data_IF_461527386811
#
_entry.id   IF_461527386811
#
_cell.length_a   1.000
_cell.length_b   1.000
_cell.length_c   1.000
_cell.angle_alpha   90.00
_cell.angle_beta   90.00
_cell.angle_gamma   90.00
#
_symmetry.space_group_name_H-M   'P 1'
#
loop_
_entity.id
_entity.type
_entity.pdbx_description
1 polymer ?
#
# COMPACT_ATOMS: atom_id res chain seq x y z
N UNK A 1 12.82 16.24 1.56
CA UNK A 1 11.34 15.17 2.10
C UNK A 1 10.30 15.68 2.75
N UNK A 2 9.20 15.61 1.95
CA UNK A 2 7.89 16.22 2.42
C UNK A 2 7.81 15.69 3.81
N UNK A 3 7.12 16.69 4.61
CA UNK A 3 6.22 16.40 5.88
C UNK A 3 5.21 16.16 5.40
N UNK A 4 3.55 15.53 5.74
CA UNK A 4 2.48 15.49 5.88
C UNK A 4 1.86 17.11 5.13
N UNK A 5 1.73 17.57 6.51
CA UNK A 5 1.49 19.15 6.23
C UNK A 5 2.07 19.54 4.66
N UNK A 6 3.14 20.12 4.25
CA UNK A 6 3.54 20.11 3.54
C UNK A 6 3.43 19.07 1.81
N UNK A 7 3.13 18.22 1.73
CA UNK A 7 2.02 17.30 0.95
C UNK A 7 0.72 17.95 0.77
N UNK A 8 -0.35 17.87 2.06
CA UNK A 8 -1.25 18.66 1.92
C UNK A 8 -1.59 19.97 1.38
N UNK A 9 -0.56 21.00 1.70
CA UNK A 9 -0.33 22.06 1.11
C UNK A 9 -0.38 21.83 -0.69
N UNK A 10 0.84 21.51 -0.93
CA UNK A 10 1.24 21.23 -2.24
C UNK A 10 -0.41 21.15 -2.99
N UNK A 11 -1.22 20.06 -2.75
CA UNK A 11 -2.17 19.47 -2.82
C UNK A 11 -3.35 20.65 -3.00
N UNK A 12 -3.38 21.57 -2.32
CA UNK A 12 -4.44 22.39 -1.55
C UNK A 12 -3.78 23.61 -2.82
N UNK A 13 -2.68 23.54 -3.40
CA UNK A 13 -2.03 24.53 -4.70
C UNK A 13 -2.18 23.97 -5.91
N UNK A 14 -2.87 22.82 -5.83
CA UNK A 14 -3.25 21.95 -6.83
C UNK A 14 -1.54 21.41 -7.83
N UNK A 15 -0.28 21.92 -6.86
CA UNK A 15 0.84 21.15 -7.28
C UNK A 15 0.81 20.04 -8.39
N UNK A 16 1.67 19.89 -9.31
CA UNK A 16 2.09 18.44 -9.39
C UNK A 16 2.75 17.75 -8.54
N UNK A 17 2.44 16.74 -8.21
CA UNK A 17 3.21 15.77 -7.10
C UNK A 17 3.83 14.62 -7.75
N UNK A 18 5.28 14.33 -8.01
CA UNK A 18 5.75 12.93 -8.71
C UNK A 18 5.79 12.20 -6.99
N UNK A 19 4.95 11.11 -7.33
CA UNK A 19 5.02 9.60 -6.42
C UNK A 19 5.86 9.16 -6.27
N UNK A 20 6.80 8.56 -6.01
CA UNK A 20 7.66 8.15 -5.88
C UNK A 20 8.68 7.52 -4.28
N UNK A 21 9.55 6.79 -3.86
CA UNK A 21 9.69 5.90 -2.76
C UNK A 21 10.09 7.25 -1.49
N UNK A 22 10.80 8.32 -2.61
CA UNK A 22 11.24 9.23 -1.60
C UNK A 22 10.62 10.50 -1.07
N UNK A 23 9.39 10.47 -1.55
CA UNK A 23 8.46 12.03 -1.81
C UNK A 23 7.87 11.86 0.28
N UNK A 24 7.73 10.85 0.58
CA UNK A 24 7.63 11.02 1.72
C UNK A 24 7.86 10.05 3.01
N UNK A 25 9.05 10.35 3.41
CA UNK A 25 9.89 10.20 4.72
C UNK A 25 9.21 9.67 6.09
N UNK A 26 8.61 8.32 5.68
CA UNK A 26 7.50 7.80 7.02
C UNK A 26 7.82 6.48 7.08
N UNK A 27 8.41 6.27 8.30
CA UNK A 27 8.69 4.89 8.13
C UNK A 27 8.64 4.38 9.64
N UNK A 28 8.43 3.03 9.99
CA UNK A 28 8.19 2.19 11.41
C UNK A 28 7.04 1.81 11.40
N UNK A 29 6.83 0.69 12.26
CA UNK A 29 5.34 -0.12 13.02
C UNK A 29 5.12 0.74 13.65
N UNK A 30 3.37 0.88 12.82
CA UNK A 30 2.29 1.83 13.72
C UNK A 30 1.24 0.86 14.72
N UNK A 31 1.09 -0.26 14.69
CA UNK A 31 0.73 -1.55 15.64
C UNK A 31 0.81 -2.80 14.74
N UNK A 32 1.57 -3.73 16.03
CA UNK A 32 1.80 -4.99 15.59
C UNK A 32 0.91 -5.87 16.63
N UNK A 33 -0.29 -7.36 16.22
CA UNK A 33 -0.65 -7.81 17.38
C UNK A 33 -0.80 -9.19 17.13
N UNK A 34 0.55 -9.75 17.28
CA UNK A 34 1.20 -10.97 16.57
C UNK A 34 0.05 -12.40 16.93
N UNK A 35 -0.59 -11.96 17.95
CA UNK A 35 -1.57 -13.13 18.30
C UNK A 35 -2.76 -12.95 17.03
N UNK A 36 -2.84 -11.97 16.85
CA UNK A 36 -4.12 -11.61 16.13
C UNK A 36 -4.13 -11.98 14.44
N UNK A 37 -2.37 -11.90 14.42
CA UNK A 37 -1.87 -12.08 12.76
C UNK A 37 -1.92 -10.86 11.89
N UNK A 38 -2.22 -9.98 12.47
CA UNK A 38 -1.82 -8.36 11.93
C UNK A 38 -0.76 -7.21 12.41
N UNK A 39 -0.35 -6.82 11.36
CA UNK A 39 1.03 -6.10 11.72
C UNK A 39 0.41 -4.74 10.29
N UNK A 40 0.48 -3.56 10.83
CA UNK A 40 0.48 -1.70 10.04
C UNK A 40 1.43 -1.51 10.27
N UNK A 41 2.06 -0.98 9.09
CA UNK A 41 3.44 0.28 8.63
C UNK A 41 3.32 1.29 8.09
N UNK A 42 4.03 1.93 8.46
CA UNK A 42 4.12 3.04 7.55
C UNK A 42 4.51 3.06 6.20
N UNK A 43 4.32 3.51 5.26
CA UNK A 43 4.58 3.40 3.45
C UNK A 43 5.93 3.41 3.50
N UNK A 44 6.58 4.32 4.31
CA UNK A 44 8.41 4.36 3.93
C UNK A 44 9.41 2.88 4.38
N UNK A 45 8.36 2.45 5.80
CA UNK A 45 9.45 0.71 6.04
C UNK A 45 10.04 0.27 5.79
N UNK A 46 11.26 -0.36 5.30
CA UNK A 46 11.96 -1.04 4.68
C UNK A 46 11.10 -2.74 4.72
N UNK A 47 11.15 -3.27 3.98
CA UNK A 47 10.94 -4.73 3.56
C UNK A 47 11.80 -5.83 4.73
N UNK A 48 13.01 -5.14 4.69
CA UNK A 48 13.39 -5.96 5.77
C UNK A 48 13.67 -5.61 7.11
N UNK A 49 13.61 -4.25 7.80
CA UNK A 49 12.78 -3.59 8.93
C UNK A 49 11.79 -4.71 9.57
N UNK A 50 10.69 -4.84 8.52
CA UNK A 50 9.11 -5.73 9.25
C UNK A 50 9.60 -6.83 9.06
N UNK A 51 10.64 -7.67 8.69
CA UNK A 51 10.97 -9.33 8.17
C UNK A 51 11.60 -9.12 9.74
N UNK A 52 12.31 -8.65 10.42
CA UNK A 52 13.07 -8.25 11.58
C UNK A 52 12.45 -8.35 12.84
N UNK A 53 11.26 -7.56 12.47
CA UNK A 53 9.85 -7.33 14.09
C UNK A 53 9.62 -9.09 13.96
N UNK A 54 8.79 -8.98 12.37
CA UNK A 54 8.37 -10.31 12.63
C UNK A 54 8.75 -12.09 13.17
N UNK A 55 9.99 -11.47 12.94
CA UNK A 55 11.05 -12.50 12.63
C UNK A 55 11.34 -12.94 14.32
N UNK A 56 11.00 -12.00 15.57
CA UNK A 56 10.74 -12.03 16.94
C UNK A 56 9.74 -12.71 17.66
N UNK A 57 8.61 -12.99 16.68
CA UNK A 57 7.59 -13.65 17.27
C UNK A 57 7.01 -15.23 16.04
N UNK A 58 8.29 -15.74 15.26
CA UNK A 58 8.23 -16.40 14.76
C UNK A 58 7.29 -16.65 13.20
N UNK A 59 6.95 -15.19 12.80
CA UNK A 59 6.09 -14.63 12.02
C UNK A 59 6.71 -13.83 10.75
N UNK A 60 6.09 -13.71 9.33
CA UNK A 60 6.41 -13.26 8.29
C UNK A 60 5.15 -13.22 7.55
N UNK A 61 5.51 -12.49 6.48
CA UNK A 61 4.59 -11.91 4.90
C UNK A 61 4.75 -13.14 3.65
N UNK A 62 3.82 -13.57 3.59
CA UNK A 62 3.26 -14.36 2.57
C UNK A 62 3.02 -14.00 1.39
N UNK A 63 3.98 -13.18 0.88
CA UNK A 63 4.63 -12.47 -0.54
C UNK A 63 6.25 -12.46 -0.88
N UNK A 64 6.35 -12.49 -2.43
CA UNK A 64 7.47 -12.05 -2.63
C UNK A 64 7.88 -10.30 -2.40
N UNK A 65 9.01 -10.66 -1.48
CA UNK A 65 9.69 -9.32 -0.93
C UNK A 65 10.20 -8.31 -1.93
N UNK A 66 11.19 -9.45 -2.88
CA UNK A 66 11.72 -9.10 -3.61
C UNK A 66 13.73 -8.29 -3.16
N UNK A 67 14.05 -7.13 -3.67
CA UNK A 67 15.23 -6.33 -3.12
C UNK A 67 14.62 -5.71 -2.01
N UNK A 68 15.71 -5.41 -0.93
CA UNK A 68 15.10 -4.37 -0.11
C UNK A 68 14.83 -2.80 -0.30
N UNK A 69 13.22 -2.37 -0.41
CA UNK A 69 12.62 -1.75 -0.50
C UNK A 69 11.43 -0.75 0.35
N UNK A 70 11.28 0.44 0.25
CA UNK A 70 9.57 0.61 1.02
C UNK A 70 8.60 -0.32 0.89
N UNK A 71 7.73 -0.66 2.08
CA UNK A 71 6.52 -1.18 2.02
C UNK A 71 6.03 -0.93 0.50
N UNK A 72 5.79 0.74 0.81
CA UNK A 72 4.62 1.54 -0.08
C UNK A 72 4.99 0.77 -1.15
N UNK A 73 6.30 1.79 -1.76
CA UNK A 73 6.73 1.13 -3.14
C UNK A 73 6.64 -0.24 -3.79
N UNK A 74 6.93 -1.19 -2.69
CA UNK A 74 6.50 -2.81 -3.72
C UNK A 74 5.03 -2.81 -3.11
N UNK A 75 3.73 -1.93 -2.47
CA UNK A 75 2.60 -1.65 -2.58
C UNK A 75 2.15 -1.27 -4.06
N UNK A 76 2.34 -0.10 -4.57
CA UNK A 76 2.13 0.86 -5.45
C UNK A 76 2.94 -0.03 -6.98
N UNK A 77 4.10 -0.54 -6.98
CA UNK A 77 4.24 -1.46 -8.20
C UNK A 77 3.65 -2.63 -8.28
N UNK A 78 2.65 -3.34 -7.19
CA UNK A 78 1.96 -4.14 -7.41
C UNK A 78 3.27 -5.41 -8.18
N UNK A 79 4.43 -5.45 -7.45
CA UNK A 79 5.51 -6.31 -8.80
C UNK A 79 5.41 -8.06 -7.19
N UNK A 80 4.09 -7.65 -6.27
CA UNK A 80 4.61 -8.96 -5.50
C UNK A 80 2.67 -8.83 -5.81
N UNK A 81 2.50 -10.78 -5.17
CA UNK A 81 1.38 -11.05 -4.79
C UNK A 81 0.48 -11.01 -3.20
N UNK A 82 0.81 -9.47 -3.03
CA UNK A 82 0.88 -9.17 -1.75
C UNK A 82 -0.81 -8.72 -1.62
N UNK A 83 -1.79 -8.51 -2.19
CA UNK A 83 -2.89 -8.60 -2.51
C UNK A 83 -3.79 -9.35 -1.66
N UNK A 84 -3.55 -10.27 -1.21
CA UNK A 84 -4.71 -11.41 -0.75
C UNK A 84 -4.00 -10.97 0.86
N UNK A 85 -3.15 -10.48 1.18
CA UNK A 85 -2.31 -10.32 2.52
C UNK A 85 -2.52 -8.99 2.66
N UNK A 86 -3.49 -7.81 2.13
CA UNK A 86 -3.72 -6.67 2.53
C UNK A 86 -5.07 -6.58 3.07
N UNK A 87 -4.73 -6.18 4.42
CA UNK A 87 -6.48 -6.15 5.23
C UNK A 87 -6.67 -4.13 5.07
N UNK A 88 -6.08 -3.67 4.90
CA UNK A 88 -6.25 -2.03 5.12
C UNK A 88 -5.21 -0.81 4.49
N UNK A 89 -5.36 0.24 3.92
CA UNK A 89 -4.79 1.08 3.52
C UNK A 89 -5.34 2.39 3.96
N UNK A 90 -4.15 3.27 4.37
CA UNK A 90 -4.38 4.45 4.37
C UNK A 90 -3.93 5.60 2.91
N UNK A 91 -4.51 6.37 2.77
CA UNK A 91 -3.78 7.59 1.92
C UNK A 91 -4.21 8.95 2.00
N UNK A 92 -3.03 9.55 1.40
CA UNK A 92 -3.74 10.89 0.83
C UNK A 92 -4.17 10.67 -0.03
N UNK A 93 -5.45 11.53 -0.51
CA UNK A 93 -6.02 11.41 -1.74
C UNK A 93 -5.72 13.01 -2.80
N UNK A 94 -6.22 13.25 -4.07
CA UNK A 94 -6.05 14.59 -4.75
C UNK A 94 -6.74 15.94 -3.93
N UNK A 95 -7.34 15.38 -3.22
CA UNK A 95 -8.65 16.20 -2.33
C UNK A 95 -7.52 17.19 -1.15
N UNK A 96 -6.19 16.32 -0.85
CA UNK A 96 -5.82 16.64 0.67
C UNK A 96 -6.37 15.81 1.62
N UNK A 97 -7.15 14.64 1.26
CA UNK A 97 -8.26 14.25 2.60
C UNK A 97 -7.07 12.76 2.63
N UNK A 98 -7.34 12.26 4.05
CA UNK A 98 -7.11 10.95 4.81
C UNK A 98 -8.32 10.22 4.56
N UNK A 99 -7.85 9.11 3.52
CA UNK A 99 -9.00 8.00 3.46
C UNK A 99 -8.59 6.61 3.85
N UNK A 100 -8.97 5.42 4.99
CA UNK A 100 -8.90 4.92 5.35
C UNK A 100 -9.51 3.22 4.57
N UNK A 101 -9.30 2.89 4.24
CA UNK A 101 -9.99 1.33 3.89
C UNK A 101 -9.81 0.20 3.93
N UNK A 102 -10.56 -0.61 4.27
CA UNK A 102 -10.29 -1.77 5.53
C UNK A 102 -10.50 -1.64 6.26
N UNK A 103 -9.40 -2.59 7.38
CA UNK A 103 -9.41 -2.32 8.84
C UNK A 103 -8.21 -3.42 9.47
N UNK A 104 -8.22 -3.57 10.64
CA UNK A 104 -7.23 -4.66 11.20
C UNK A 104 -7.51 -6.08 11.40
N UNK A 105 -9.09 -6.38 11.12
CA UNK A 105 -9.99 -7.58 11.46
C UNK A 105 -10.01 -8.34 9.76
N UNK A 106 -9.57 -9.70 10.20
CA UNK A 106 -9.56 -10.28 9.34
C UNK A 106 -11.15 -10.75 7.93
N UNK A 107 -11.93 -10.26 8.95
CA UNK A 107 -13.22 -10.50 7.74
C UNK A 107 -13.68 -9.38 7.34
N UNK A 108 -13.70 -8.32 6.65
CA UNK A 108 -13.99 -7.27 6.13
C UNK A 108 -15.95 -7.87 5.12
N UNK A 109 -16.93 -7.71 5.69
CA UNK A 109 -18.14 -8.27 5.13
C UNK A 109 -18.94 -7.40 4.55
N UNK A 110 -18.43 -6.29 4.59
CA UNK A 110 -19.25 -4.99 3.40
C UNK A 110 -18.48 -4.31 2.08
N UNK A 111 -19.00 -3.71 1.31
CA UNK A 111 -18.16 -3.17 0.58
C UNK A 111 -17.22 -3.69 -0.11
N UNK A 112 -16.57 -2.69 -1.31
CA UNK A 112 -16.09 -3.13 -2.51
C UNK A 112 -14.58 -2.69 -1.78
N UNK A 113 -13.63 -4.26 -1.93
CA UNK A 113 -12.47 -4.12 -1.74
C UNK A 113 -11.43 -3.18 -2.13
N UNK A 114 -11.55 -1.73 -1.79
CA UNK A 114 -10.86 -0.69 -2.40
C UNK A 114 -9.24 -0.85 -1.58
N UNK A 115 -8.40 -1.53 -0.75
CA UNK A 115 -7.50 -1.70 -0.48
C UNK A 115 -6.95 -2.70 -1.43
N UNK A 116 -7.40 -3.39 -1.65
CA UNK A 116 -6.53 -4.69 -2.66
C UNK A 116 -6.58 -4.17 -3.95
N UNK A 117 -7.51 -3.18 -4.62
CA UNK A 117 -7.60 -2.40 -5.65
C UNK A 117 -6.85 -1.37 -6.13
N UNK A 118 -6.43 -0.71 -4.72
CA UNK A 118 -4.82 -0.39 -5.05
C UNK A 118 -3.27 -0.19 -5.31
N UNK A 119 -3.28 -1.93 -4.94
CA UNK A 119 -2.14 -2.69 -5.39
C UNK A 119 -1.81 -2.41 -6.69
N UNK A 120 -0.64 -1.95 -6.63
CA UNK A 120 -0.23 -1.77 -7.96
C UNK A 120 -0.99 -0.35 -8.69
N UNK A 121 -1.20 0.35 -8.40
CA UNK A 121 -1.57 1.80 -8.44
C UNK A 121 -0.82 2.91 -9.11
N UNK A 122 0.56 2.59 -8.72
CA UNK A 122 1.69 3.50 -9.26
C UNK A 122 1.51 4.60 -8.51
N UNK A 123 0.61 4.53 -7.14
CA UNK A 123 0.76 6.01 -7.13
C UNK A 123 -0.27 7.54 -7.49
N UNK A 124 -0.89 6.48 -8.74
CA UNK A 124 -2.03 6.85 -9.38
C UNK A 124 -3.45 7.54 -9.20
N UNK A 125 -3.82 6.86 -7.43
CA UNK A 125 -5.22 7.02 -7.01
C UNK A 125 -4.44 8.05 -5.57
N UNK A 126 -3.31 8.39 -5.26
CA UNK A 126 -3.21 8.77 -3.94
C UNK A 126 -1.48 8.47 -3.59
N UNK A 127 -1.12 9.44 -2.40
CA UNK A 127 0.00 8.76 -1.53
C UNK A 127 -0.55 7.87 -0.78
N UNK A 128 0.52 6.96 -0.78
CA UNK A 128 0.23 5.96 0.40
C UNK A 128 0.74 6.30 2.04
N UNK A 129 0.17 5.94 3.02
CA UNK A 129 0.63 6.83 4.08
C UNK A 129 0.82 5.17 5.03
N UNK A 130 0.01 4.18 5.37
CA UNK A 130 -0.08 3.33 6.53
C UNK A 130 -0.38 2.11 5.25
N UNK A 131 -0.28 0.93 5.76
CA UNK A 131 -0.42 -0.48 5.45
C UNK A 131 -0.62 -1.33 6.18
N UNK A 132 -1.75 -1.92 6.15
CA UNK A 132 -1.97 -3.28 7.22
C UNK A 132 -2.25 -4.69 6.09
N UNK A 133 -1.45 -5.21 6.71
CA UNK A 133 -0.91 -6.99 6.81
C UNK A 133 -1.43 -8.08 7.36
N UNK A 134 -2.00 -8.74 6.67
CA UNK A 134 -2.09 -10.38 7.59
C UNK A 134 -0.43 -10.93 7.39
N UNK A 135 -0.28 -11.45 9.06
CA UNK A 135 0.93 -11.96 8.57
C UNK A 135 0.46 -13.34 9.13
N UNK A 136 1.45 -14.33 8.88
CA UNK A 136 1.27 -15.88 8.64
C UNK A 136 2.75 -16.22 9.95
N UNK A 137 2.75 -17.28 10.65
CA UNK A 137 3.69 -18.07 11.55
C UNK A 137 4.24 -18.99 10.00
N UNK A 138 6.06 -18.57 10.38
CA UNK A 138 6.63 -19.22 9.62
C UNK A 138 6.33 -20.61 8.88
N UNK A 139 6.17 -21.23 9.76
CA UNK A 139 5.78 -23.01 9.04
C UNK A 139 4.82 -23.20 8.47
N UNK A 140 3.73 -21.92 8.02
CA UNK A 140 3.07 -21.92 7.04
C UNK A 140 3.50 -21.09 5.56
N UNK A 141 4.28 -20.56 5.78
CA UNK A 141 4.91 -19.17 4.55
C UNK A 141 5.64 -20.90 3.57
N UNK A 142 5.36 -20.34 2.28
CA UNK A 142 5.46 -21.36 1.08
C UNK A 142 6.60 -20.55 0.64
N UNK A 143 7.72 -21.08 0.19
CA UNK A 143 8.75 -20.75 -0.80
C UNK A 143 8.02 -19.17 -1.84
N UNK A 144 7.69 -17.84 -1.65
CA UNK A 144 7.30 -16.95 -2.08
C UNK A 144 8.39 -16.79 -3.83
N UNK A 145 8.30 -16.69 -4.60
CA UNK A 145 8.25 -16.24 -5.83
C UNK A 145 7.89 -15.18 -6.66
N UNK A 146 8.60 -14.64 -7.26
CA UNK A 146 8.25 -13.53 -8.40
C UNK A 146 7.05 -13.67 -9.40
N UNK A 147 5.69 -13.12 -8.91
CA UNK A 147 4.75 -13.41 -9.82
C UNK A 147 5.02 -12.89 -10.87
N UNK A 148 4.72 -13.68 -12.25
CA UNK A 148 4.87 -13.65 -13.78
C UNK A 148 3.50 -12.76 -13.66
N UNK A 149 3.31 -11.78 -13.43
CA UNK A 149 2.23 -10.34 -13.70
C UNK A 149 1.89 -9.99 -15.42
N UNK A 150 0.98 -10.82 -15.98
CA UNK A 150 0.25 -10.44 -16.81
C UNK A 150 -0.56 -8.98 -16.87
N UNK A 151 -0.04 -7.67 -17.44
CA UNK A 151 -0.82 -6.55 -17.21
C UNK A 151 -1.94 -6.85 -18.58
N UNK A 152 -2.97 -7.32 -18.18
CA UNK A 152 -4.30 -7.22 -19.36
C UNK A 152 -4.57 -5.79 -19.48
N UNK A 153 -4.14 -5.08 -20.64
CA UNK A 153 -4.88 -4.18 -20.89
C UNK A 153 -5.93 -4.38 -21.77
N UNK A 154 -7.34 -4.46 -20.72
CA UNK A 154 -8.16 -4.42 -21.95
C UNK A 154 -8.58 -3.55 -21.65
N UNK A 155 -9.01 -2.69 -22.83
CA UNK A 155 -9.57 -1.32 -23.11
C UNK A 155 -10.54 -0.84 -22.22
N UNK A 156 -11.74 -1.93 -21.62
CA UNK A 156 -12.71 -1.83 -20.75
C UNK A 156 -12.06 -1.48 -19.57
N UNK A 157 -11.51 -2.07 -19.11
CA UNK A 157 -10.43 -1.50 -17.45
C UNK A 157 -9.59 -0.70 -17.40
N UNK A 158 -8.93 -0.49 -18.68
CA UNK A 158 -8.41 1.01 -18.52
C UNK A 158 -9.06 1.84 -18.47
N UNK A 159 -10.65 2.34 -18.69
CA UNK A 159 -11.75 3.36 -19.18
C UNK A 159 -11.97 3.49 -17.41
N UNK A 160 -12.04 2.57 -17.19
CA UNK A 160 -12.99 2.33 -15.28
C UNK A 160 -11.79 2.91 -14.60
N UNK A 161 -10.45 2.11 -14.46
CA UNK A 161 -9.51 3.28 -13.95
C UNK A 161 -9.03 4.65 -13.84
N UNK A 162 -9.34 4.85 -15.12
CA UNK A 162 -9.50 6.54 -15.26
C UNK A 162 -10.43 7.21 -14.61
N UNK A 163 -11.43 6.61 -14.74
CA UNK A 163 -12.58 7.29 -14.21
C UNK A 163 -13.02 7.01 -13.04
N UNK A 164 -12.24 5.80 -11.96
CA UNK A 164 -11.85 5.86 -10.65
C UNK A 164 -11.17 6.95 -10.18
N UNK A 165 -10.13 7.28 -11.27
CA UNK A 165 -8.77 7.69 -10.71
C UNK A 165 -9.39 9.33 -10.59
N UNK A 166 -10.37 9.52 -11.27
CA UNK A 166 -10.97 11.39 -11.25
C UNK A 166 -11.86 11.60 -9.73
N UNK A 167 -11.55 10.13 -9.47
CA UNK A 167 -12.79 10.48 -7.56
C UNK A 167 -11.81 10.86 -6.79
N UNK A 168 -10.27 10.28 -6.92
CA UNK A 168 -9.42 10.09 -5.96
C UNK A 168 -8.49 10.94 -6.42
N UNK A 169 -8.12 11.54 -7.65
CA UNK A 169 -7.40 12.38 -8.01
C UNK A 169 -8.11 13.71 -9.29
N UNK A 170 -8.97 14.49 -8.57
CA UNK A 170 -10.05 15.14 -10.03
C UNK A 170 -9.05 16.27 -10.65
N UNK A 171 -7.96 16.50 -9.55
CA UNK A 171 -7.14 17.88 -10.61
C UNK A 171 -6.00 17.43 -11.12
N UNK A 172 -6.02 15.88 -11.22
CA UNK A 172 -4.70 15.63 -11.94
C UNK A 172 -3.36 15.60 -11.11
N UNK A 173 -3.08 15.54 -9.79
CA UNK A 173 -2.09 16.06 -9.21
C UNK A 173 -1.10 15.25 -9.28
N UNK A 174 -1.29 13.61 -9.06
CA UNK A 174 -0.28 12.69 -8.80
C UNK A 174 0.32 12.05 -10.15
N UNK A 175 1.27 11.82 -10.14
CA UNK A 175 2.37 11.34 -11.57
C UNK A 175 3.04 10.84 -11.36
#
# INVERSE_FOLDING_TARGET
MSNLEDLKAQIKEQKKISVNSDLFSNSGIVDYYPEELVITVKAGTKTSEITKELDKNGQGLNFYLGKDRSIGALFASGDSNLSDSVLGVKILDGKGRILNFGGQVMKNVAGYDVSRFLVGSEGKFGIILEITFKVFPKKYISKQVKPNRQINQHPRIAGIIEDLRKVFDPYGIFS
#
